data_IF_952869020060
#
_entry.id   IF_952869020060
#
_cell.length_a   1.000
_cell.length_b   1.000
_cell.length_c   1.000
_cell.angle_alpha   90.00
_cell.angle_beta   90.00
_cell.angle_gamma   90.00
#
_symmetry.space_group_name_H-M   'P 1'
#
loop_
_entity.id
_entity.type
_entity.pdbx_description
1 polymer ?
#
# COMPACT_ATOMS: atom_id res chain seq x y z
N UNK A 1 -1.09 22.52 -8.17
CA UNK A 1 -0.48 21.90 -8.87
C UNK A 1 0.53 22.35 -10.26
N UNK A 2 1.84 22.01 -10.63
CA UNK A 2 2.36 22.65 -11.76
C UNK A 2 1.83 22.20 -12.73
N UNK A 3 2.38 23.10 -13.61
CA UNK A 3 1.60 22.48 -15.20
C UNK A 3 2.28 21.58 -15.57
N UNK A 4 3.12 20.95 -15.36
CA UNK A 4 4.27 19.52 -15.40
C UNK A 4 3.20 18.39 -15.11
N UNK A 5 3.14 18.74 -13.63
CA UNK A 5 2.30 17.71 -13.29
C UNK A 5 0.87 17.40 -13.77
N UNK A 6 -0.04 18.53 -14.19
CA UNK A 6 -1.13 18.01 -15.23
C UNK A 6 -0.96 17.43 -16.22
N UNK A 7 0.09 18.03 -16.81
CA UNK A 7 0.10 17.35 -18.43
C UNK A 7 0.74 15.96 -17.78
N UNK A 8 1.34 15.83 -16.91
CA UNK A 8 1.71 14.24 -16.64
C UNK A 8 0.61 13.46 -16.78
N UNK A 9 -0.16 14.34 -15.19
CA UNK A 9 -1.77 13.47 -15.18
C UNK A 9 -2.50 13.02 -16.17
N UNK A 10 -2.75 13.89 -17.39
CA UNK A 10 -3.50 14.18 -18.49
C UNK A 10 -2.82 12.80 -19.21
N UNK A 11 -1.64 12.86 -19.72
CA UNK A 11 -0.90 12.17 -20.29
C UNK A 11 -1.08 10.27 -19.68
N UNK A 12 -0.99 10.34 -18.25
CA UNK A 12 -1.06 8.93 -17.36
C UNK A 12 -2.50 8.61 -17.60
N UNK A 13 -3.21 9.09 -17.46
CA UNK A 13 -4.88 8.64 -16.58
C UNK A 13 -5.66 9.05 -17.53
N UNK A 14 -5.39 10.28 -18.51
CA UNK A 14 -6.56 10.74 -19.16
C UNK A 14 -7.34 11.45 -18.65
N UNK A 15 -7.14 12.35 -17.57
CA UNK A 15 -8.02 13.26 -16.72
C UNK A 15 -7.99 14.59 -17.12
N UNK A 16 -8.93 15.08 -17.20
CA UNK A 16 -9.90 16.30 -17.87
C UNK A 16 -9.16 17.50 -17.17
N UNK A 17 -8.88 19.07 -17.61
CA UNK A 17 -8.76 19.71 -17.16
C UNK A 17 -9.91 20.28 -15.56
N UNK A 18 -11.17 19.94 -16.31
CA UNK A 18 -12.61 19.90 -15.39
C UNK A 18 -12.20 19.35 -14.09
N UNK A 19 -11.68 17.48 -14.82
CA UNK A 19 -11.04 17.33 -12.95
C UNK A 19 -9.86 17.15 -12.11
N UNK A 20 -9.20 17.69 -12.93
CA UNK A 20 -8.09 18.29 -12.19
C UNK A 20 -8.10 19.25 -11.38
N UNK A 21 -9.23 20.64 -11.61
CA UNK A 21 -9.57 21.34 -11.09
C UNK A 21 -10.53 21.30 -9.71
N UNK A 22 -11.10 20.00 -9.72
CA UNK A 22 -12.06 19.65 -8.92
C UNK A 22 -11.17 18.46 -7.28
N UNK A 23 -9.75 18.39 -8.03
CA UNK A 23 -8.80 17.64 -7.02
C UNK A 23 -8.74 18.24 -5.98
N UNK A 24 -8.80 17.43 -4.52
CA UNK A 24 -8.24 17.92 -2.95
C UNK A 24 -6.99 18.20 -2.92
N UNK A 25 -7.01 19.31 -2.14
CA UNK A 25 -5.24 19.65 -1.87
C UNK A 25 -4.43 18.84 -2.21
N UNK A 26 -5.12 17.09 -0.92
CA UNK A 26 -4.35 16.17 -0.69
C UNK A 26 -4.00 15.13 -2.05
N UNK A 27 -4.70 15.17 -2.74
CA UNK A 27 -4.41 14.56 -4.09
C UNK A 27 -3.70 15.33 -4.87
N UNK A 28 -3.63 16.57 -5.18
CA UNK A 28 -2.61 17.82 -5.78
C UNK A 28 -1.48 17.76 -4.83
N UNK A 29 -1.71 17.42 -3.61
CA UNK A 29 0.13 17.24 -2.84
C UNK A 29 0.74 15.69 -3.32
N UNK A 30 0.04 15.05 -3.29
CA UNK A 30 0.22 13.34 -3.75
C UNK A 30 0.81 13.44 -5.23
N UNK A 31 0.09 14.17 -6.20
CA UNK A 31 0.55 14.20 -7.66
C UNK A 31 2.14 14.98 -7.61
N UNK A 32 1.68 15.97 -7.04
CA UNK A 32 3.49 16.89 -7.22
C UNK A 32 4.22 16.34 -6.38
N UNK A 33 4.24 15.56 -5.45
CA UNK A 33 5.38 14.46 -4.97
C UNK A 33 4.89 12.93 -5.56
N UNK A 34 4.82 12.96 -6.88
CA UNK A 34 5.06 11.91 -7.48
C UNK A 34 6.34 10.77 -7.42
N UNK A 35 7.82 11.74 -7.57
CA UNK A 35 8.52 11.26 -7.40
C UNK A 35 9.49 10.94 -6.30
N UNK A 36 8.87 11.83 -5.04
CA UNK A 36 9.07 10.86 -3.61
C UNK A 36 8.46 9.51 -3.57
N UNK A 37 7.21 9.32 -4.06
CA UNK A 37 6.48 8.34 -4.19
C UNK A 37 7.31 6.95 -4.52
N UNK A 38 7.67 7.51 -6.03
CA UNK A 38 8.59 6.11 -6.67
C UNK A 38 9.57 5.92 -5.93
N UNK A 39 10.46 7.25 -4.74
CA UNK A 39 11.79 6.42 -4.46
C UNK A 39 11.61 5.10 -2.91
N UNK A 40 10.20 5.64 -3.06
CA UNK A 40 9.80 3.86 -1.67
C UNK A 40 9.41 2.61 -2.24
N UNK A 41 9.35 1.59 -1.69
CA UNK A 41 7.87 0.55 -1.77
C UNK A 41 7.92 0.08 -0.81
N UNK A 42 6.54 0.10 -0.28
CA UNK A 42 5.84 -0.96 0.13
C UNK A 42 6.10 -2.12 0.76
N UNK A 43 6.45 -2.51 1.81
CA UNK A 43 6.28 -4.28 1.50
C UNK A 43 5.74 -4.68 3.16
N UNK A 44 4.27 -5.49 2.77
CA UNK A 44 3.62 -6.33 3.86
C UNK A 44 4.42 -7.36 3.79
N UNK A 45 5.19 -7.75 4.85
CA UNK A 45 5.61 -9.01 4.90
C UNK A 45 5.06 -9.76 6.12
N UNK A 46 4.90 -11.29 5.93
CA UNK A 46 3.82 -11.77 6.58
C UNK A 46 5.20 -12.66 7.69
N UNK A 47 4.22 -12.25 9.30
CA UNK A 47 5.05 -12.51 10.14
C UNK A 47 4.61 -13.80 11.44
N UNK A 48 3.58 -14.11 10.90
CA UNK A 48 2.50 -15.13 11.28
C UNK A 48 1.36 -15.77 10.36
N UNK A 49 1.36 -17.01 9.98
CA UNK A 49 0.37 -17.46 9.44
C UNK A 49 -0.45 -18.78 10.06
N UNK A 50 -1.61 -19.19 10.09
CA UNK A 50 -2.12 -20.21 10.90
C UNK A 50 -3.06 -19.91 9.56
N UNK A 51 -3.47 -21.73 9.17
CA UNK A 51 -4.84 -21.96 8.58
C UNK A 51 -5.20 -21.23 7.50
N UNK A 52 -4.35 -20.86 6.23
CA UNK A 52 -4.82 -19.56 5.66
C UNK A 52 -4.71 -20.38 4.46
N UNK A 53 -5.69 -19.99 3.77
CA UNK A 53 -6.03 -20.84 2.16
C UNK A 53 -5.59 -19.68 1.58
N UNK A 54 -5.00 -18.72 1.44
CA UNK A 54 -3.83 -18.48 0.63
C UNK A 54 -2.83 -18.75 0.54
N UNK A 55 -2.29 -20.07 0.99
CA UNK A 55 -0.96 -20.60 1.50
C UNK A 55 0.17 -19.30 1.62
N UNK A 56 -0.26 -18.75 2.32
CA UNK A 56 1.07 -17.35 2.98
C UNK A 56 1.39 -18.75 4.08
N UNK A 57 2.40 -17.84 4.35
CA UNK A 57 3.77 -18.56 5.05
C UNK A 57 4.50 -17.57 5.99
N UNK A 58 5.26 -17.16 7.04
CA UNK A 58 6.12 -16.16 7.22
C UNK A 58 7.39 -16.44 6.28
N UNK A 59 7.76 -15.08 6.14
CA UNK A 59 8.71 -14.35 5.38
C UNK A 59 8.17 -14.19 3.80
N UNK A 60 6.81 -14.51 3.36
CA UNK A 60 6.31 -14.33 2.21
C UNK A 60 5.59 -12.91 1.96
N UNK A 61 5.68 -12.15 1.15
CA UNK A 61 5.35 -10.44 1.13
C UNK A 61 4.88 -9.89 -0.32
N UNK A 62 3.89 -9.66 0.06
CA UNK A 62 3.47 -8.18 -0.62
C UNK A 62 3.99 -6.73 -0.78
N UNK A 63 4.55 -6.99 -1.78
CA UNK A 63 5.28 -5.68 -2.37
C UNK A 63 4.38 -4.49 -2.84
N UNK A 64 4.51 -2.78 -2.64
CA UNK A 64 3.86 -2.00 -3.34
C UNK A 64 4.53 -0.73 -3.77
N UNK A 65 4.49 -0.46 -4.61
CA UNK A 65 4.62 0.77 -5.71
C UNK A 65 3.34 1.70 -5.40
N UNK A 66 3.40 2.75 -4.50
CA UNK A 66 2.34 3.26 -4.38
C UNK A 66 1.14 2.61 -3.73
N UNK A 67 0.04 2.61 -4.34
CA UNK A 67 -0.57 1.93 -4.42
C UNK A 67 -0.93 0.26 -5.12
N UNK A 68 -0.17 0.35 -5.90
CA UNK A 68 -0.32 -0.65 -6.74
C UNK A 68 0.29 -2.12 -6.31
N UNK A 69 0.33 -3.25 -6.72
CA UNK A 69 0.59 -4.08 -6.05
C UNK A 69 2.26 -4.21 -7.24
N UNK A 70 2.97 -4.69 -6.40
CA UNK A 70 4.52 -4.98 -7.98
C UNK A 70 4.30 -6.91 -7.69
N UNK A 71 3.48 -7.26 -8.70
CA UNK A 71 4.14 -8.93 -9.03
C UNK A 71 5.36 -9.45 -9.04
N UNK A 72 5.76 -8.90 -9.61
CA UNK A 72 7.56 -9.51 -9.73
C UNK A 72 8.44 -9.42 -8.79
N UNK A 73 8.36 -8.35 -7.02
CA UNK A 73 8.67 -8.47 -6.67
C UNK A 73 8.08 -9.26 -5.11
N UNK A 74 6.55 -9.06 -5.71
CA UNK A 74 5.58 -10.33 -4.64
C UNK A 74 5.98 -11.63 -4.20
N UNK A 75 6.43 -12.26 -3.53
CA UNK A 75 6.89 -13.38 -3.04
C UNK A 75 5.24 -14.42 -2.58
N UNK A 76 4.49 -13.55 -2.43
CA UNK A 76 3.49 -14.59 -1.94
C UNK A 76 2.65 -15.09 -2.78
N UNK A 77 2.02 -16.33 -2.67
CA UNK A 77 1.84 -17.26 -4.19
C UNK A 77 0.02 -16.82 -4.77
N UNK A 78 -0.22 -16.30 -4.00
CA UNK A 78 -1.73 -15.89 -3.95
C UNK A 78 -2.56 -14.22 -3.79
N UNK A 79 -2.92 -13.74 -4.67
CA UNK A 79 -3.54 -12.14 -3.62
C UNK A 79 -5.07 -12.62 -3.04
N UNK A 80 -4.66 -12.24 -2.00
CA UNK A 80 -6.04 -12.42 -1.28
C UNK A 80 -6.62 -11.26 -0.72
N UNK A 81 -8.27 -10.78 -0.66
CA UNK A 81 -8.92 -9.95 -0.76
C UNK A 81 -8.77 -9.69 0.83
N UNK A 82 -8.82 -10.23 1.85
CA UNK A 82 -9.33 -10.27 3.34
C UNK A 82 -8.01 -10.31 3.93
N UNK A 83 -6.70 -10.13 3.38
CA UNK A 83 -5.32 -9.80 3.14
C UNK A 83 -4.97 -8.34 2.72
N UNK A 84 -5.43 -7.93 1.71
CA UNK A 84 -4.85 -6.30 1.21
C UNK A 84 -6.01 -5.71 2.12
N UNK A 85 -7.30 -5.59 1.96
CA UNK A 85 -8.25 -4.65 2.85
C UNK A 85 -7.88 -3.68 3.42
N UNK A 86 -6.93 -5.07 4.99
CA UNK A 86 -6.68 -4.00 6.09
C UNK A 86 -5.52 -3.53 6.06
N UNK A 87 -4.94 -4.16 4.75
CA UNK A 87 -3.06 -3.12 4.49
C UNK A 87 -3.11 -1.77 3.93
N UNK A 88 -4.26 -1.82 2.71
CA UNK A 88 -4.52 -0.22 2.24
C UNK A 88 -4.66 0.95 3.45
N UNK A 89 -5.29 0.86 4.92
CA UNK A 89 -4.51 2.00 5.61
C UNK A 89 -3.30 2.05 5.72
N UNK A 90 -2.55 1.10 6.35
CA UNK A 90 -1.26 1.29 6.70
C UNK A 90 -0.10 1.61 5.62
N UNK A 91 -0.71 1.04 4.12
CA UNK A 91 -0.08 1.69 2.50
C UNK A 91 -0.26 3.38 2.63
N UNK A 92 -1.93 3.54 3.02
CA UNK A 92 -2.35 5.06 2.64
C UNK A 92 -1.19 5.89 3.91
N UNK A 93 -1.39 5.28 4.83
CA UNK A 93 -0.60 6.46 6.01
C UNK A 93 0.73 6.52 5.42
N UNK A 94 1.24 5.27 5.32
CA UNK A 94 3.19 5.40 4.73
C UNK A 94 3.20 5.97 3.75
N UNK A 95 2.07 7.15 2.63
CA UNK A 95 2.13 7.04 1.27
C UNK A 95 2.11 8.88 1.92
N UNK A 96 1.02 9.46 2.66
CA UNK A 96 1.13 10.48 3.64
C UNK A 96 2.04 10.84 4.28
N UNK A 97 2.69 9.91 5.14
CA UNK A 97 4.03 9.98 5.59
C UNK A 97 5.03 10.91 4.61
N UNK A 98 5.32 9.83 3.60
CA UNK A 98 6.48 10.28 2.66
C UNK A 98 6.38 11.77 1.50
N UNK A 99 4.79 11.97 1.07
CA UNK A 99 4.21 13.49 0.70
C UNK A 99 4.43 14.16 1.48
N UNK A 100 4.45 14.39 3.14
CA UNK A 100 4.66 15.35 3.62
C UNK A 100 6.51 15.22 4.43
N UNK A 101 7.39 14.81 4.17
CA UNK A 101 8.78 14.37 4.17
C UNK A 101 9.04 13.67 5.60
N UNK A 102 8.01 12.80 5.97
CA UNK A 102 8.37 12.33 7.19
C UNK A 102 9.20 11.05 6.85
N UNK A 103 9.46 10.23 7.83
CA UNK A 103 9.73 9.05 7.68
C UNK A 103 8.96 8.02 8.16
N UNK A 104 8.45 7.40 6.64
CA UNK A 104 7.14 6.26 6.56
C UNK A 104 7.15 5.13 7.49
N UNK A 105 8.32 4.96 7.99
CA UNK A 105 8.33 3.65 8.93
C UNK A 105 8.47 3.97 10.28
N UNK A 106 8.15 5.61 10.87
CA UNK A 106 7.21 5.91 12.59
C UNK A 106 6.17 5.28 12.30
N UNK A 107 5.69 5.08 11.64
CA UNK A 107 4.02 4.90 11.76
C UNK A 107 4.23 3.27 12.54
N UNK A 108 3.66 3.71 14.29
CA UNK A 108 3.46 3.19 15.19
C UNK A 108 2.12 1.55 15.06
N UNK A 109 1.38 1.96 14.51
CA UNK A 109 0.31 0.97 14.05
C UNK A 109 1.00 0.15 12.74
N UNK A 110 2.25 -0.56 12.05
CA UNK A 110 2.40 -1.52 11.62
C UNK A 110 2.11 -3.31 11.18
N UNK A 111 1.94 -3.50 12.21
CA UNK A 111 1.33 -4.96 12.29
C UNK A 111 -0.07 -4.66 12.16
N UNK A 112 -0.63 -5.57 11.15
CA UNK A 112 -1.97 -5.60 10.04
C UNK A 112 -1.85 -6.99 10.28
N UNK A 113 -3.51 -7.46 10.54
CA UNK A 113 -4.31 -8.78 10.74
C UNK A 113 -4.83 -8.72 9.24
N UNK A 114 -4.90 -9.86 8.73
CA UNK A 114 -6.40 -10.16 7.69
C UNK A 114 -7.62 -10.16 8.06
N UNK A 115 -8.37 -9.92 7.39
CA UNK A 115 -10.00 -10.15 7.77
C UNK A 115 -10.82 -11.34 8.59
N UNK A 116 -9.86 -12.33 8.59
CA UNK A 116 -10.39 -13.81 8.65
C UNK A 116 -10.36 -13.96 10.42
N UNK A 117 -10.96 -13.89 10.89
CA UNK A 117 -11.82 -13.73 12.54
C UNK A 117 -10.80 -15.39 12.97
N UNK A 118 -10.87 -16.26 12.08
CA UNK A 118 -9.84 -17.08 13.08
C UNK A 118 -10.24 -18.58 13.35
N UNK A 119 -9.73 -19.57 13.52
CA UNK A 119 -10.40 -20.78 14.01
C UNK A 119 -11.14 -20.23 15.10
N UNK A 120 -10.98 -20.33 16.10
CA UNK A 120 -11.59 -20.02 18.12
C UNK A 120 -12.81 -19.25 17.23
N UNK A 121 -12.98 -18.42 16.80
CA UNK A 121 -13.57 -17.22 16.67
C UNK A 121 -14.85 -17.30 14.90
N UNK A 122 -14.67 -18.45 14.93
CA UNK A 122 -15.79 -18.80 13.85
C UNK A 122 -15.06 -18.64 12.16
N UNK A 123 -13.98 -18.12 12.06
CA UNK A 123 -13.07 -18.15 11.14
C UNK A 123 -12.41 -19.41 10.70
N UNK A 124 -11.82 -19.45 9.64
CA UNK A 124 -10.48 -20.72 9.71
C UNK A 124 -9.10 -20.26 9.45
N UNK A 125 -8.50 -19.00 9.40
CA UNK A 125 -7.09 -18.74 9.24
C UNK A 125 -6.76 -17.38 9.90
N UNK A 126 -5.66 -17.19 9.93
CA UNK A 126 -5.23 -15.59 10.36
C UNK A 126 -3.52 -15.83 10.15
N UNK A 127 -3.87 -14.25 9.77
CA UNK A 127 -2.60 -13.44 8.81
C UNK A 127 -1.80 -12.56 9.45
N UNK A 128 -0.75 -12.39 10.23
CA UNK A 128 -0.59 -10.88 10.42
C UNK A 128 0.70 -10.48 9.92
N UNK A 129 1.13 -9.11 9.19
CA UNK A 129 1.78 -8.61 8.64
C UNK A 129 2.44 -7.49 9.48
N UNK A 130 3.80 -7.24 9.12
CA UNK A 130 4.48 -6.37 9.62
C UNK A 130 4.54 -5.66 8.11
N UNK A 131 4.12 -4.08 8.11
CA UNK A 131 4.44 -2.79 7.14
C UNK A 131 5.37 -2.25 7.10
N UNK A 132 6.03 -2.48 6.30
CA UNK A 132 7.28 -1.02 6.68
C UNK A 132 7.42 -0.67 5.28
N UNK A 133 8.00 0.35 4.79
CA UNK A 133 8.57 1.00 3.59
C UNK A 133 10.43 0.84 3.41
N UNK A 134 10.56 0.59 2.05
CA UNK A 134 12.25 0.50 1.79
C UNK A 134 12.37 1.44 0.62
N UNK A 135 13.85 1.97 0.75
CA UNK A 135 13.57 2.86 -0.34
C UNK A 135 14.37 2.50 -1.68
N UNK A 136 13.92 2.61 -2.70
CA UNK A 136 14.28 2.08 -4.10
C UNK A 136 15.75 2.48 -4.63
#
# INVERSE_FOLDING_TARGET
>A
MEEATREMAKSMIGISDQELDKLSPGIQQLLDNSAALMGYRIVAEVIEAANCFAFYKPGDKLVFNATMLNKDETTAANICTDAITPLNTAIRAMLSAIVNGQDPNKYIFNNVQCLDTGALHGGLGRVLFKVYAEQV
#
